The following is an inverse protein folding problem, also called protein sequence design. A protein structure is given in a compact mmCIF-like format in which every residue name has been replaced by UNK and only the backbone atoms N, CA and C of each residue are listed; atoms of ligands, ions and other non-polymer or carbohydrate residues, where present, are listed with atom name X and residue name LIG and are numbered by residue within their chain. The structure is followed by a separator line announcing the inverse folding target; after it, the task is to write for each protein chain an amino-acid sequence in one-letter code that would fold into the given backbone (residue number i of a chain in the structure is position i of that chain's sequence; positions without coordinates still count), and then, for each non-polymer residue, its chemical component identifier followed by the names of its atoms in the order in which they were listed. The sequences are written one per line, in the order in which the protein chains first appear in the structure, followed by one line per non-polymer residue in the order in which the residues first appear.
data_IF_871348117595
#
_entry.id   IF_871348117595
#
_cell.length_a   1.000
_cell.length_b   1.000
_cell.length_c   1.000
_cell.angle_alpha   90.00
_cell.angle_beta   90.00
_cell.angle_gamma   90.00
#
_symmetry.space_group_name_H-M   'P 1'
#
loop_
_entity.id
_entity.type
_entity.pdbx_description
1 polymer ?
#
# COMPACT_ATOMS: atom_id res chain seq x y z
N UNK A 1 -20.38 -14.83 -10.70
CA UNK A 1 -19.40 -13.19 -11.24
C UNK A 1 -19.68 -12.85 -12.28
N UNK A 2 -20.27 -13.32 -13.64
CA UNK A 2 -20.96 -12.98 -15.02
C UNK A 2 -22.66 -11.89 -14.80
N UNK A 3 -23.31 -12.89 -14.12
CA UNK A 3 -24.60 -12.37 -13.94
C UNK A 3 -24.56 -10.78 -13.33
N UNK A 4 -23.90 -10.88 -12.08
CA UNK A 4 -24.40 -9.13 -11.57
C UNK A 4 -24.33 -8.28 -12.18
N UNK A 5 -22.84 -8.48 -13.17
CA UNK A 5 -22.36 -6.85 -13.75
C UNK A 5 -23.34 -6.92 -14.79
N UNK A 6 -24.39 -7.66 -14.85
CA UNK A 6 -25.50 -7.39 -16.38
C UNK A 6 -26.63 -5.81 -14.97
N UNK A 7 -26.60 -6.75 -14.14
CA UNK A 7 -27.59 -5.12 -13.27
C UNK A 7 -26.74 -3.96 -12.60
N UNK A 8 -25.49 -4.68 -11.87
CA UNK A 8 -24.69 -3.35 -11.20
C UNK A 8 -23.38 -3.33 -11.52
N UNK A 9 -23.06 -2.22 -11.60
CA UNK A 9 -21.45 -1.62 -11.85
C UNK A 9 -20.93 -1.87 -10.43
N UNK A 10 -19.56 -2.15 -9.88
CA UNK A 10 -19.28 -2.24 -9.23
C UNK A 10 -18.35 -1.34 -9.21
N UNK A 11 -17.67 -0.25 -7.98
CA UNK A 11 -16.64 0.78 -7.69
C UNK A 11 -16.31 0.64 -6.86
N UNK A 12 -15.00 0.21 -6.40
CA UNK A 12 -13.94 -0.09 -5.59
C UNK A 12 -12.34 0.94 -5.84
N UNK A 13 -12.27 1.11 -4.40
CA UNK A 13 -11.22 2.05 -3.92
C UNK A 13 -10.37 0.98 -2.96
N UNK A 14 -9.01 1.52 -3.49
CA UNK A 14 -8.38 0.82 -2.24
C UNK A 14 -7.85 1.59 -1.41
N UNK A 15 -7.14 1.22 -0.20
CA UNK A 15 -6.22 1.96 1.04
C UNK A 15 -4.80 1.38 1.15
N UNK A 16 -3.71 1.16 0.23
CA UNK A 16 -2.37 0.81 0.36
C UNK A 16 -1.37 1.14 1.46
N UNK A 17 -1.51 0.31 2.89
CA UNK A 17 -0.44 0.90 3.61
C UNK A 17 0.84 0.15 2.94
N UNK A 18 2.05 0.79 3.20
CA UNK A 18 3.13 -0.11 2.57
C UNK A 18 4.43 1.00 3.45
N UNK A 19 4.56 -0.26 4.22
CA UNK A 19 5.96 -0.11 5.68
C UNK A 19 6.88 0.58 4.81
N UNK A 20 7.76 1.42 5.55
CA UNK A 20 9.03 1.61 4.68
C UNK A 20 10.45 0.92 5.23
N UNK A 21 11.05 0.82 4.57
CA UNK A 21 12.31 0.03 4.84
C UNK A 21 13.32 1.35 5.10
N UNK A 22 13.13 1.81 6.09
CA UNK A 22 13.81 2.71 6.77
C UNK A 22 14.79 2.04 7.94
N UNK A 23 15.77 2.53 8.40
CA UNK A 23 16.58 1.83 9.28
C UNK A 23 16.00 2.58 10.84
N UNK A 24 15.60 4.23 10.85
CA UNK A 24 14.99 4.20 11.61
C UNK A 24 13.36 4.62 11.65
N UNK A 25 12.39 5.04 12.28
CA UNK A 25 11.05 5.42 12.93
C UNK A 25 11.21 7.12 12.26
N UNK A 26 9.74 7.02 11.73
CA UNK A 26 9.33 8.42 11.11
C UNK A 26 9.68 9.25 12.13
N UNK A 27 9.20 9.33 13.27
CA UNK A 27 9.49 10.86 13.96
C UNK A 27 10.33 10.29 15.18
N UNK A 28 11.03 8.72 15.47
CA UNK A 28 12.15 9.05 16.22
C UNK A 28 13.25 8.17 16.05
N UNK A 29 14.40 7.79 16.65
CA UNK A 29 15.61 7.40 16.25
C UNK A 29 15.49 5.60 16.39
N UNK A 30 14.67 4.91 17.31
CA UNK A 30 14.50 3.63 17.31
C UNK A 30 14.28 2.89 15.96
N UNK A 31 14.89 1.40 16.15
CA UNK A 31 15.05 0.79 14.98
C UNK A 31 13.25 0.19 14.58
N UNK A 32 13.49 -0.18 13.08
CA UNK A 32 12.08 -0.56 12.05
C UNK A 32 12.32 -2.20 12.13
N UNK A 33 13.30 -2.97 12.72
CA UNK A 33 13.66 -4.35 12.82
C UNK A 33 12.46 -5.04 12.68
N UNK A 34 11.91 -6.05 11.80
CA UNK A 34 11.51 -7.29 11.98
C UNK A 34 11.59 -8.08 13.21
N UNK A 35 10.17 -8.71 13.30
CA UNK A 35 10.68 -9.94 14.26
C UNK A 35 11.53 -10.10 15.86
N UNK A 36 11.66 -8.40 16.39
CA UNK A 36 12.22 -8.54 17.38
C UNK A 36 11.35 -8.90 18.76
N UNK A 37 12.14 -8.85 19.84
CA UNK A 37 11.38 -9.41 21.51
C UNK A 37 10.39 -8.23 21.39
N UNK A 38 9.72 -7.91 22.16
CA UNK A 38 8.25 -6.89 22.80
C UNK A 38 9.03 -5.97 23.13
N UNK A 39 8.60 -5.04 23.26
CA UNK A 39 9.18 -3.52 23.61
C UNK A 39 10.30 -2.88 24.12
N UNK A 40 11.60 -3.81 22.74
CA UNK A 40 12.83 -3.70 22.48
C UNK A 40 13.52 -2.42 21.88
N UNK A 41 12.35 -2.20 21.03
CA UNK A 41 12.71 -1.19 19.64
C UNK A 41 12.02 -0.41 19.77
N UNK A 42 12.04 0.62 20.97
CA UNK A 42 11.29 1.55 21.79
C UNK A 42 12.32 2.48 22.38
N UNK A 43 11.88 3.36 22.54
CA UNK A 43 12.41 5.07 23.04
C UNK A 43 10.94 6.07 23.98
N UNK A 44 11.30 6.68 24.80
CA UNK A 44 10.70 7.67 25.41
C UNK A 44 9.79 8.45 24.29
N UNK A 45 10.25 8.36 22.56
CA UNK A 45 9.36 9.22 22.15
C UNK A 45 8.45 8.11 21.26
N UNK A 46 8.67 6.87 21.37
CA UNK A 46 7.95 5.99 21.02
C UNK A 46 6.80 5.75 21.87
N UNK A 47 7.53 5.47 22.76
CA UNK A 47 6.39 5.82 24.17
C UNK A 47 5.48 6.61 24.56
N UNK A 48 6.17 7.98 23.72
CA UNK A 48 5.16 9.39 24.07
C UNK A 48 5.22 9.64 25.53
N UNK A 49 6.09 9.36 26.39
CA UNK A 49 6.78 10.26 27.47
C UNK A 49 6.30 11.65 27.54
N UNK A 50 5.37 12.01 28.74
CA UNK A 50 5.39 13.70 28.73
C UNK A 50 7.00 14.41 28.57
N UNK A 51 6.92 15.34 27.70
CA UNK A 51 7.83 16.63 27.38
C UNK A 51 8.66 15.90 26.04
N UNK A 52 8.16 14.56 25.51
CA UNK A 52 8.60 14.56 23.87
C UNK A 52 8.64 15.01 22.78
N UNK A 53 9.28 15.14 21.58
CA UNK A 53 8.98 15.75 20.85
C UNK A 53 9.45 15.26 19.51
N UNK A 54 8.78 14.82 18.67
CA UNK A 54 8.61 13.97 17.55
C UNK A 54 10.34 14.92 16.36
N UNK A 55 10.87 13.64 15.54
CA UNK A 55 11.70 14.82 14.64
C UNK A 55 11.69 14.08 13.62
N UNK A 56 10.96 14.38 12.26
CA UNK A 56 10.69 13.61 10.33
C UNK A 56 12.09 12.78 10.35
N UNK A 57 11.73 11.99 9.95
CA UNK A 57 13.35 10.92 9.19
C UNK A 57 12.75 11.84 8.05
N UNK A 58 14.46 11.97 7.02
CA UNK A 58 14.45 13.28 6.01
C UNK A 58 14.58 11.39 4.97
N UNK A 59 15.05 9.83 5.50
CA UNK A 59 14.63 9.31 4.65
C UNK A 59 13.58 8.57 4.12
N UNK A 60 12.69 8.75 5.48
CA UNK A 60 11.04 8.61 4.70
C UNK A 60 10.45 9.47 3.88
N UNK A 61 10.44 10.59 3.71
CA UNK A 61 10.42 11.68 2.71
C UNK A 61 10.87 11.47 1.17
N UNK A 62 12.20 11.25 1.46
CA UNK A 62 12.66 10.62 -0.07
C UNK A 62 12.24 9.23 -0.56
N UNK A 63 11.58 8.29 0.62
CA UNK A 63 11.16 7.24 -0.25
C UNK A 63 9.81 7.11 -0.54
N UNK A 64 9.02 8.44 -0.19
CA UNK A 64 7.86 8.79 0.13
C UNK A 64 8.07 9.49 -1.40
N UNK A 65 9.12 10.79 -1.86
CA UNK A 65 8.77 11.17 -3.06
C UNK A 65 9.15 10.30 -4.25
N UNK A 66 10.01 9.09 -4.14
CA UNK A 66 10.18 8.29 -5.24
C UNK A 66 8.89 7.36 -5.76
N UNK A 67 8.43 6.89 -4.77
CA UNK A 67 7.14 6.22 -4.78
C UNK A 67 5.72 7.37 -5.84
N UNK A 68 5.97 8.41 -5.33
CA UNK A 68 5.34 9.89 -5.92
C UNK A 68 5.70 9.75 -7.32
N UNK A 69 7.12 9.78 -7.30
CA UNK A 69 7.29 10.16 -8.99
C UNK A 69 7.45 9.08 -10.14
N UNK A 70 7.30 7.77 -9.47
CA UNK A 70 7.08 6.48 -9.98
C UNK A 70 5.63 6.81 -10.42
N UNK A 71 4.95 6.86 -9.39
CA UNK A 71 3.27 6.87 -10.17
C UNK A 71 2.91 8.24 -11.02
N UNK A 72 4.26 9.24 -11.30
CA UNK A 72 3.17 10.38 -11.94
C UNK A 72 3.08 11.40 -11.26
N UNK A 73 2.38 11.24 -9.69
CA UNK A 73 2.15 12.45 -9.40
C UNK A 73 2.69 13.60 -8.70
N UNK A 74 2.21 14.47 -8.59
CA UNK A 74 2.60 15.73 -8.13
C UNK A 74 2.92 15.65 -7.00
N UNK A 75 4.29 16.28 -6.37
CA UNK A 75 4.93 16.33 -5.12
C UNK A 75 4.29 17.50 -5.18
N UNK A 76 3.61 17.90 -3.89
CA UNK A 76 3.64 18.84 -3.19
C UNK A 76 5.11 20.01 -2.59
N UNK A 77 5.09 21.10 -2.78
CA UNK A 77 6.39 21.34 -2.34
C UNK A 77 6.10 22.26 -0.79
N UNK A 78 4.96 22.25 -0.12
CA UNK A 78 4.75 22.60 1.22
C UNK A 78 3.95 21.12 1.93
N UNK A 79 4.24 20.54 2.58
CA UNK A 79 3.31 20.07 3.65
C UNK A 79 3.08 19.81 4.66
N UNK A 80 2.26 19.51 5.31
CA UNK A 80 1.52 20.08 7.47
C UNK A 80 1.14 18.63 7.67
N UNK A 81 2.25 18.36 8.62
CA UNK A 81 1.30 16.64 9.83
C UNK A 81 0.20 17.47 10.30
N UNK A 82 -0.63 16.23 10.42
CA UNK A 82 -1.80 16.85 11.36
C UNK A 82 -1.57 15.72 11.90
N UNK A 83 -2.43 16.05 13.37
CA UNK A 83 -3.00 14.80 14.52
C UNK A 83 -4.66 14.52 14.08
N UNK A 84 -4.07 12.93 13.71
CA UNK A 84 -5.74 12.36 13.70
C UNK A 84 -5.74 11.19 14.91
N UNK A 85 -6.53 12.22 16.04
CA UNK A 85 -7.10 11.51 17.13
C UNK A 85 -7.93 10.75 17.42
N UNK A 86 -7.41 9.34 18.07
CA UNK A 86 -8.35 8.17 18.58
C UNK A 86 -7.86 7.63 19.68
N UNK A 87 -8.58 7.17 20.51
CA UNK A 87 -7.89 6.10 21.68
C UNK A 87 -8.16 4.73 21.37
N UNK A 88 -6.86 4.44 21.56
CA UNK A 88 -6.40 2.75 21.43
C UNK A 88 -5.20 2.34 21.77
N UNK A 89 -5.42 1.49 22.68
CA UNK A 89 -3.63 0.73 23.30
C UNK A 89 -2.81 0.78 22.57
N UNK A 90 -2.47 0.58 21.20
CA UNK A 90 -1.56 0.52 20.80
C UNK A 90 -1.03 1.91 20.42
N UNK A 91 -2.18 3.07 20.28
CA UNK A 91 -1.05 4.00 19.79
C UNK A 91 -0.91 5.06 21.26
N UNK A 92 0.09 4.75 21.37
CA UNK A 92 0.47 5.61 23.02
C UNK A 92 0.65 7.42 22.94
N UNK A 93 0.21 8.04 21.89
CA UNK A 93 -0.08 9.36 21.86
C UNK A 93 -1.47 9.72 22.47
N UNK A 94 -2.34 9.05 21.98
CA UNK A 94 -3.79 9.50 22.04
C UNK A 94 -3.99 10.04 20.54
N UNK A 95 -3.33 10.12 19.36
CA UNK A 95 -3.02 10.50 18.28
C UNK A 95 -2.10 9.71 17.44
N UNK A 96 -2.19 9.45 15.92
CA UNK A 96 -1.48 9.26 15.10
C UNK A 96 -1.00 10.50 13.77
N UNK A 97 0.01 10.58 14.18
CA UNK A 97 0.99 11.78 12.85
C UNK A 97 0.83 11.62 11.66
N UNK A 98 -0.08 11.91 10.84
CA UNK A 98 -0.76 11.89 9.15
C UNK A 98 -0.45 12.98 8.50
N UNK A 99 -1.00 13.09 7.39
CA UNK A 99 -1.28 14.04 6.54
C UNK A 99 -2.77 14.82 5.79
N UNK A 100 -3.09 14.70 6.58
CA UNK A 100 -4.61 15.40 5.65
C UNK A 100 -5.05 16.34 4.77
N UNK A 101 -4.71 17.05 4.71
CA UNK A 101 -5.06 18.82 3.32
C UNK A 101 -3.64 18.37 2.77
N UNK A 102 -2.67 18.67 3.11
CA UNK A 102 -1.19 18.02 2.28
C UNK A 102 -0.71 17.51 2.27
N UNK A 103 -1.12 16.24 1.67
CA UNK A 103 -0.44 14.99 1.49
C UNK A 103 1.41 15.34 0.90
N UNK A 104 2.01 14.29 0.39
CA UNK A 104 2.97 14.66 -0.22
C UNK A 104 2.82 14.38 -1.56
N UNK A 105 2.29 13.55 -2.36
CA UNK A 105 2.09 13.26 -3.74
C UNK A 105 0.54 13.23 -3.82
N UNK A 106 0.05 14.42 -4.99
CA UNK A 106 -0.66 14.47 -5.32
C UNK A 106 -1.39 13.82 -6.55
N UNK A 107 -2.48 12.93 -6.83
CA UNK A 107 -2.52 12.35 -7.75
C UNK A 107 -1.86 11.02 -8.61
N UNK A 108 -1.90 10.74 -9.63
CA UNK A 108 -1.01 9.83 -9.98
C UNK A 108 -1.49 8.86 -10.75
N UNK A 109 -0.80 7.69 -11.08
CA UNK A 109 -1.65 6.98 -11.61
C UNK A 109 -0.82 5.39 -12.17
N UNK A 110 -1.62 4.58 -12.13
CA UNK A 110 -0.61 3.31 -11.55
C UNK A 110 -1.22 2.13 -13.39
N UNK A 111 -0.37 1.37 -14.24
CA UNK A 111 -0.78 1.25 -15.24
C UNK A 111 -1.13 -0.43 -14.76
N UNK A 112 -1.93 -1.02 -14.88
CA UNK A 112 -2.55 -2.60 -14.68
C UNK A 112 -2.48 -3.45 -15.80
N UNK A 113 -2.25 -4.67 -16.18
CA UNK A 113 -3.02 -5.50 -16.73
C UNK A 113 -3.94 -6.59 -16.44
N UNK A 114 -4.80 -7.14 -17.26
CA UNK A 114 -5.79 -8.00 -17.07
C UNK A 114 -6.34 -8.71 -17.88
N UNK A 115 -6.80 -10.03 -17.86
CA UNK A 115 -7.14 -10.77 -19.09
C UNK A 115 -8.18 -9.79 -19.86
N UNK A 116 -8.93 -8.73 -19.67
CA UNK A 116 -9.52 -7.36 -20.23
C UNK A 116 -8.77 -7.01 -21.05
N UNK A 117 -7.37 -6.62 -20.92
CA UNK A 117 -6.52 -5.64 -21.14
C UNK A 117 -5.75 -5.16 -20.41
N UNK A 118 -5.00 -3.81 -21.27
CA UNK A 118 -3.78 -2.90 -19.84
C UNK A 118 -5.45 -1.27 -19.90
N UNK A 119 -4.68 -1.61 -18.15
CA UNK A 119 -5.92 -0.26 -17.93
C UNK A 119 -5.04 0.54 -16.88
N UNK A 120 -5.30 1.56 -16.78
CA UNK A 120 -5.02 2.82 -15.91
C UNK A 120 -5.68 2.80 -14.79
N UNK A 121 -5.18 2.62 -13.40
CA UNK A 121 -5.87 2.89 -11.92
C UNK A 121 -5.41 4.07 -11.87
N UNK A 122 -6.32 5.36 -11.76
CA UNK A 122 -5.81 6.37 -10.88
C UNK A 122 -5.38 6.66 -9.47
N UNK A 123 -4.71 7.24 -8.55
CA UNK A 123 -4.30 7.86 -7.68
C UNK A 123 -4.98 8.86 -7.49
N UNK A 124 -5.86 9.23 -5.60
CA UNK A 124 -6.04 10.42 -5.15
C UNK A 124 -5.21 10.93 -4.83
N UNK A 125 -4.06 10.09 -3.94
CA UNK A 125 -3.38 11.02 -3.18
C UNK A 125 -1.98 9.98 -2.31
N UNK A 126 -0.89 9.97 -2.04
CA UNK A 126 0.00 8.95 -1.18
C UNK A 126 0.26 10.15 -0.12
N UNK A 127 -0.10 10.00 1.36
CA UNK A 127 0.73 10.46 2.10
C UNK A 127 1.35 9.79 3.28
N UNK A 128 2.70 10.57 4.02
CA UNK A 128 2.98 10.00 5.02
C UNK A 128 2.68 9.86 6.51
N UNK A 129 2.57 8.63 6.75
CA UNK A 129 2.15 8.51 8.52
C UNK A 129 2.94 7.85 9.41
N UNK A 130 2.88 7.24 10.63
CA UNK A 130 3.32 6.55 11.26
C UNK A 130 2.18 5.38 11.83
N UNK A 131 2.90 4.07 11.85
CA UNK A 131 2.26 2.58 12.14
C UNK A 131 1.80 3.15 13.81
N UNK A 132 0.53 2.36 14.38
CA UNK A 132 0.29 2.44 15.62
C UNK A 132 1.35 0.65 15.96
N UNK A 133 1.40 0.22 17.39
CA UNK A 133 1.73 -0.87 18.19
C UNK A 133 1.06 -2.10 17.61
N UNK A 134 1.15 -2.82 18.32
CA UNK A 134 0.36 -4.00 17.81
C UNK A 134 -0.07 -4.86 19.34
N UNK A 135 -1.30 -5.11 19.23
CA UNK A 135 -2.47 -5.77 20.35
C UNK A 135 -2.39 -7.43 19.96
N UNK A 136 -2.20 -7.74 21.37
CA UNK A 136 -1.94 -9.26 20.85
C UNK A 136 -2.82 -9.74 22.07
N UNK A 137 -3.86 -10.59 21.68
CA UNK A 137 -4.65 -10.91 22.32
C UNK A 137 -4.90 -12.69 22.98
N UNK A 138 -4.17 -13.68 23.53
CA UNK A 138 -3.74 -14.53 23.95
C UNK A 138 -5.00 -15.45 24.16
N UNK A 139 -5.57 -16.45 23.51
CA UNK A 139 -6.41 -17.23 23.90
C UNK A 139 -6.88 -18.20 25.08
N UNK A 140 -8.17 -17.44 26.16
CA UNK A 140 -8.12 -17.78 27.48
C UNK A 140 -7.55 -17.03 28.43
N UNK A 141 -7.02 -16.16 27.94
CA UNK A 141 -6.98 -14.82 28.53
C UNK A 141 -7.76 -13.61 28.57
N UNK A 142 -7.95 -12.76 29.68
CA UNK A 142 -8.65 -11.63 29.95
C UNK A 142 -8.16 -10.29 29.26
N UNK A 143 -6.96 -10.66 29.46
CA UNK A 143 -6.09 -9.29 28.96
C UNK A 143 -5.21 -8.77 27.69
N UNK A 144 -5.29 -8.00 27.24
CA UNK A 144 -4.33 -7.72 26.05
C UNK A 144 -3.06 -7.01 26.36
N UNK A 145 -2.12 -7.53 25.36
CA UNK A 145 -0.82 -7.48 26.02
C UNK A 145 -0.63 -6.30 24.62
N UNK A 146 0.13 -5.60 24.66
CA UNK A 146 0.59 -4.45 23.94
C UNK A 146 2.37 -4.22 23.68
N UNK A 147 2.51 -4.65 22.45
CA UNK A 147 3.76 -4.70 21.45
C UNK A 147 4.09 -3.16 20.79
N UNK A 148 4.97 -2.10 21.39
CA UNK A 148 4.83 -0.74 20.84
C UNK A 148 6.29 -1.13 20.12
N UNK A 149 7.02 -1.76 19.69
CA UNK A 149 8.36 -1.71 18.31
C UNK A 149 7.91 -1.45 17.43
N UNK A 150 6.43 -1.34 16.85
CA UNK A 150 6.05 -0.94 15.34
C UNK A 150 5.57 0.69 15.74
N UNK A 151 5.24 0.82 17.17
CA UNK A 151 4.23 2.55 17.38
C UNK A 151 5.58 3.28 16.39
N UNK A 152 5.35 3.97 15.21
CA UNK A 152 6.43 4.66 15.34
C UNK A 152 6.63 4.46 14.08
N UNK A 153 6.69 3.38 13.04
CA UNK A 153 7.22 3.02 12.27
C UNK A 153 6.55 3.13 10.76
N UNK A 154 7.41 3.87 9.78
CA UNK A 154 6.84 4.73 8.77
C UNK A 154 6.06 3.88 7.84
N UNK A 155 4.64 4.61 7.55
CA UNK A 155 3.60 4.12 6.25
C UNK A 155 3.86 5.41 4.86
N UNK A 156 4.04 4.95 3.96
CA UNK A 156 3.17 5.47 3.10
C UNK A 156 1.66 4.81 2.97
N UNK A 157 0.58 5.77 2.98
CA UNK A 157 -0.93 5.08 2.56
C UNK A 157 -1.39 5.74 0.94
N UNK A 158 -1.49 4.52 0.35
CA UNK A 158 -1.27 4.98 -0.93
C UNK A 158 -3.00 4.97 -1.58
N UNK A 159 -3.48 5.79 -2.01
CA UNK A 159 -5.04 5.78 -2.09
C UNK A 159 -5.76 6.12 -3.03
N UNK A 160 -6.78 5.20 -3.60
CA UNK A 160 -7.21 5.20 -5.44
C UNK A 160 -8.17 6.31 -5.21
N UNK A 161 -8.13 6.72 -6.45
CA UNK A 161 -9.87 7.14 -6.87
C UNK A 161 -10.54 6.17 -7.10
N UNK A 162 -12.15 5.96 -6.54
CA UNK A 162 -12.70 4.85 -7.12
C UNK A 162 -13.02 4.27 -8.52
N UNK A 163 -11.89 4.03 -8.67
CA UNK A 163 -12.26 3.63 -10.24
C UNK A 163 -12.01 2.22 -10.51
N UNK A 164 -11.52 1.49 -9.94
CA UNK A 164 -11.77 0.02 -9.89
C UNK A 164 -13.09 -0.37 -10.08
N UNK A 165 -13.32 -1.21 -10.75
CA UNK A 165 -14.40 -1.94 -11.26
C UNK A 165 -14.93 -3.64 -11.02
N UNK A 166 -13.80 -4.53 -10.66
CA UNK A 166 -13.39 -6.03 -10.31
C UNK A 166 -12.53 -6.28 -9.60
N UNK A 167 -12.87 -7.57 -8.84
CA UNK A 167 -11.59 -7.78 -8.70
C UNK A 167 -10.11 -8.25 -8.78
N UNK A 168 -10.57 -8.30 -10.52
CA UNK A 168 -8.97 -9.08 -10.85
C UNK A 168 -8.03 -7.58 -11.05
N UNK A 169 -8.96 -6.61 -11.56
CA UNK A 169 -8.54 -5.09 -11.50
C UNK A 169 -7.54 -4.41 -10.09
N UNK A 170 -8.73 -5.03 -8.61
CA UNK A 170 -8.09 -4.87 -7.62
C UNK A 170 -6.45 -5.30 -7.16
N UNK A 171 -6.74 -6.92 -7.43
CA UNK A 171 -5.36 -7.76 -7.60
C UNK A 171 -4.50 -7.19 -7.99
N UNK A 172 -5.00 -6.55 -9.46
CA UNK A 172 -3.54 -6.02 -10.70
C UNK A 172 -3.23 -5.07 -10.32
N UNK A 173 -3.99 -4.17 -9.58
CA UNK A 173 -3.25 -2.98 -8.69
C UNK A 173 -2.30 -3.45 -7.75
N UNK A 174 -3.21 -3.84 -6.43
CA UNK A 174 -1.95 -4.66 -5.92
C UNK A 174 -1.08 -5.12 -6.25
N UNK A 175 -0.77 -6.39 -7.05
CA UNK A 175 0.08 -6.73 -8.02
C UNK A 175 1.10 -5.38 -7.75
N UNK A 176 0.85 -4.74 -8.70
CA UNK A 176 1.68 -3.39 -9.49
C UNK A 176 2.55 -2.43 -8.53
N UNK A 177 1.84 -2.50 -6.95
CA UNK A 177 1.85 -1.47 -5.72
C UNK A 177 3.32 -2.11 -5.47
N UNK A 178 2.77 -3.94 -5.02
CA UNK A 178 4.04 -4.28 -4.56
C UNK A 178 4.98 -5.06 -5.30
N UNK A 179 4.89 -4.27 -6.63
CA UNK A 179 6.37 -4.78 -7.77
C UNK A 179 6.84 -3.47 -7.39
N UNK A 180 6.30 -2.31 -7.65
CA UNK A 180 6.67 -0.91 -7.20
C UNK A 180 7.91 -0.71 -6.77
N UNK A 181 6.75 -0.95 -5.24
CA UNK A 181 7.74 -0.48 -3.62
C UNK A 181 9.01 -1.07 -3.63
N UNK A 182 9.08 -2.62 -3.94
CA UNK A 182 10.13 -3.67 -3.90
C UNK A 182 11.32 -3.02 -4.86
N UNK A 183 10.56 -2.82 -6.15
CA UNK A 183 11.63 -2.07 -7.22
C UNK A 183 12.58 -0.59 -6.98
N UNK A 184 11.31 0.03 -6.60
CA UNK A 184 12.12 1.67 -5.52
C UNK A 184 12.90 1.07 -4.73
N UNK A 185 12.70 -0.21 -3.96
CA UNK A 185 13.39 -0.09 -2.47
C UNK A 185 13.06 0.85 -1.73
N UNK A 186 10.99 0.85 -1.59
CA UNK A 186 10.44 1.44 -0.77
C UNK A 186 10.21 0.53 0.50
N UNK A 187 9.62 -0.59 0.08
CA UNK A 187 9.01 -1.34 1.18
C UNK A 187 9.66 -2.57 0.69
N UNK A 188 9.59 -3.89 1.32
CA UNK A 188 10.10 -5.30 1.05
C UNK A 188 8.50 -5.96 -0.21
N UNK A 189 7.31 -5.30 0.46
CA UNK A 189 6.17 -5.93 0.03
C UNK A 189 5.68 -7.10 0.19
N UNK A 190 5.63 -7.21 1.69
CA UNK A 190 5.44 -8.59 2.55
C UNK A 190 3.95 -8.31 3.07
N UNK A 191 3.01 -8.91 2.68
CA UNK A 191 1.93 -8.87 3.02
C UNK A 191 1.41 -9.62 4.17
N UNK A 192 2.19 -10.72 4.31
CA UNK A 192 2.04 -12.32 5.48
C UNK A 192 2.78 -11.50 6.81
N UNK A 193 3.53 -10.73 6.64
CA UNK A 193 4.38 -10.01 7.97
C UNK A 193 4.10 -8.86 8.05
N UNK A 194 2.88 -8.24 7.46
CA UNK A 194 1.92 -6.56 7.73
C UNK A 194 2.64 -5.40 6.77
N UNK A 195 4.03 -5.41 6.20
CA UNK A 195 4.83 -4.64 5.28
C UNK A 195 3.88 -4.01 4.25
N UNK A 196 3.09 -4.67 3.50
CA UNK A 196 1.84 -4.26 2.74
C UNK A 196 0.65 -4.41 3.13
N UNK A 197 -0.17 -3.94 3.64
CA UNK A 197 -1.37 -3.61 4.12
C UNK A 197 -2.82 -3.27 3.04
N UNK A 198 -3.78 -3.79 2.57
CA UNK A 198 -4.93 -3.00 1.88
C UNK A 198 -6.19 -3.11 2.54
N UNK A 199 -6.59 -1.98 2.62
CA UNK A 199 -8.33 -1.96 3.09
C UNK A 199 -8.84 -1.11 1.61
N UNK A 200 -9.97 -2.15 1.25
CA UNK A 200 -11.05 -2.18 0.18
C UNK A 200 -12.20 -1.39 0.49
N UNK A 201 -12.48 -0.44 -0.13
CA UNK A 201 -13.65 0.86 -0.42
C UNK A 201 -14.51 0.16 -0.85
N UNK A 202 -16.15 -1.06 -0.89
CA UNK A 202 -16.48 -0.89 -1.95
C UNK A 202 -18.08 -0.98 -2.10
N UNK A 203 -18.58 -0.38 -3.16
CA UNK A 203 -20.19 -0.03 -3.44
C UNK A 203 -20.27 -0.61 -4.92
N UNK A 204 -21.67 -1.12 -4.99
CA UNK A 204 -22.17 -1.18 -5.98
C UNK A 204 -23.41 -0.28 -7.05
N UNK A 205 -23.76 -0.18 -8.04
CA UNK A 205 -24.99 0.84 -8.19
C UNK A 205 -25.67 0.15 -9.40
N UNK A 206 -26.93 0.32 -9.68
CA UNK A 206 -27.48 -0.28 -10.66
C UNK A 206 -26.80 0.32 -11.84
N UNK A 207 -27.04 -0.52 -13.02
CA UNK A 207 -26.45 0.47 -14.57
C UNK A 207 -27.57 1.71 -15.03
N UNK A 208 -27.06 2.57 -15.23
CA UNK A 208 -27.45 3.58 -15.73
C UNK A 208 -27.08 4.40 -14.88
N UNK A 209 -27.46 4.25 -13.22
CA UNK A 209 -27.00 5.16 -12.35
C UNK A 209 -25.78 5.64 -12.63
N UNK A 210 -25.80 7.27 -12.05
CA UNK A 210 -24.58 7.86 -11.72
C UNK A 210 -24.22 8.44 -10.65
N UNK A 211 -24.91 8.13 -9.75
CA UNK A 211 -24.84 8.20 -8.04
C UNK A 211 -24.69 7.18 -7.47
N UNK A 212 -22.80 7.25 -6.79
CA UNK A 212 -22.38 5.88 -6.22
C UNK A 212 -23.16 5.16 -4.67
N UNK A 213 -23.55 4.10 -5.03
CA UNK A 213 -24.34 3.59 -3.97
C UNK A 213 -23.86 3.95 -2.32
N UNK A 214 -23.75 2.98 -1.37
CA UNK A 214 -23.38 2.71 -0.25
C UNK A 214 -22.37 2.22 -0.22
N UNK A 215 -21.29 2.78 0.42
CA UNK A 215 -19.68 2.27 0.91
C UNK A 215 -19.73 1.13 2.23
N UNK A 216 -18.89 0.07 1.68
CA UNK A 216 -18.96 -1.06 2.49
C UNK A 216 -16.97 -1.15 2.91
N UNK A 217 -16.45 -0.91 3.84
CA UNK A 217 -15.03 -1.16 3.89
C UNK A 217 -14.73 -2.12 4.57
N UNK A 218 -13.89 -2.79 3.86
CA UNK A 218 -13.15 -4.58 4.21
C UNK A 218 -12.21 -4.26 4.48
N UNK A 219 -11.73 -4.91 5.56
CA UNK A 219 -10.05 -4.64 6.28
C UNK A 219 -9.69 -5.78 6.47
N UNK A 220 -8.11 -6.17 7.19
CA UNK A 220 -8.06 -7.11 7.32
C UNK A 220 -7.63 -8.50 6.30
N UNK A 221 -7.45 -8.21 5.06
CA UNK A 221 -6.76 -8.91 3.67
C UNK A 221 -5.28 -9.04 3.65
N UNK A 222 -4.55 -10.01 3.96
CA UNK A 222 -3.87 -10.31 4.27
C UNK A 222 -2.36 -10.80 3.02
N UNK A 223 -3.08 -11.38 2.11
CA UNK A 223 -2.58 -11.43 0.69
C UNK A 223 -3.71 -10.77 -0.75
N UNK A 224 -2.83 -11.08 -2.25
CA UNK A 224 -3.92 -10.28 -3.18
C UNK A 224 -5.18 -11.31 -3.33
N UNK A 225 -4.61 -12.65 -3.01
CA UNK A 225 -5.85 -13.72 -3.23
C UNK A 225 -7.12 -13.22 -2.22
N UNK A 226 -6.87 -12.85 -1.39
CA UNK A 226 -8.09 -12.24 -0.01
C UNK A 226 -8.44 -11.10 -0.72
N UNK A 227 -7.76 -10.15 -1.08
CA UNK A 227 -8.32 -8.87 -1.94
C UNK A 227 -8.95 -9.14 -2.39
N UNK A 228 -8.88 -9.86 -3.43
CA UNK A 228 -9.88 -10.69 -4.78
C UNK A 228 -11.09 -11.41 -4.30
N UNK A 229 -11.19 -12.06 -3.05
CA UNK A 229 -12.12 -12.91 -2.86
C UNK A 229 -12.90 -12.09 -1.97
N UNK A 230 -12.37 -11.23 -1.06
CA UNK A 230 -13.08 -10.28 -0.24
C UNK A 230 -14.39 -9.64 -1.73
N UNK A 231 -13.27 -8.85 -2.15
CA UNK A 231 -14.21 -8.08 -3.54
C UNK A 231 -15.05 -8.77 -4.02
N UNK A 232 -15.25 -10.11 -4.84
CA UNK A 232 -15.80 -11.00 -5.32
C UNK A 232 -17.07 -11.24 -4.36
N UNK A 233 -17.33 -11.32 -3.03
CA UNK A 233 -17.85 -11.45 -1.70
C UNK A 233 -18.88 -10.60 -1.67
N UNK A 234 -17.99 -9.34 -1.36
CA UNK A 234 -18.67 -8.20 -1.09
C UNK A 234 -19.70 -7.70 -2.11
N UNK A 235 -19.29 -7.50 -3.31
CA UNK A 235 -19.85 -7.34 -4.46
C UNK A 235 -21.21 -8.42 -4.69
N UNK A 236 -21.35 -9.87 -4.73
CA UNK A 236 -22.02 -10.48 -4.46
C UNK A 236 -22.88 -10.53 -3.62
N UNK A 237 -22.48 -10.19 -1.87
CA UNK A 237 -23.43 -9.43 -0.89
C UNK A 237 -24.38 -8.37 -1.24
N UNK A 238 -23.83 -7.39 -1.53
CA UNK A 238 -24.38 -6.25 -2.01
C UNK A 238 -25.39 -6.63 -3.06
N UNK A 239 -25.12 -7.19 -4.30
CA UNK A 239 -25.88 -7.18 -4.81
C UNK A 239 -27.06 -7.89 -4.56
N UNK A 240 -27.04 -9.28 -3.88
CA UNK A 240 -28.51 -9.82 -3.32
C UNK A 240 -29.05 -8.69 -2.55
N UNK A 241 -28.75 -8.26 -1.66
CA UNK A 241 -29.21 -7.58 -1.01
C UNK A 241 -30.25 -6.07 -1.29
N UNK A 242 -29.62 -5.89 -2.74
CA UNK A 242 -30.74 -4.98 -3.45
C UNK A 242 -31.37 -5.51 -4.31
N UNK A 243 -31.17 -6.83 -5.12
CA UNK A 243 -32.22 -7.70 -5.34
C UNK A 243 -33.10 -7.90 -4.60
N UNK A 244 -33.23 -8.13 -3.32
CA UNK A 244 -34.14 -7.91 -2.29
C UNK A 244 -34.88 -7.06 -1.60
N UNK A 245 -34.48 -5.75 -2.27
CA UNK A 245 -34.91 -4.30 -1.88
C UNK A 245 -34.21 -3.97 -0.32
N UNK A 246 -33.52 -4.74 0.04
CA UNK A 246 -32.58 -4.11 1.14
C UNK A 246 -31.79 -3.48 0.88
N UNK A 247 -31.63 -2.00 1.98
CA UNK A 247 -30.88 -0.87 2.06
C UNK A 247 -29.55 -1.97 2.17
N UNK A 248 -27.92 -1.36 1.32
CA UNK A 248 -26.76 -2.00 1.76
C UNK A 248 -26.61 -0.39 3.14
N UNK A 249 -26.03 -1.12 4.48
CA UNK A 249 -25.24 -0.15 5.31
C UNK A 249 -24.04 0.35 5.47
N UNK A 250 -23.69 1.46 5.26
CA UNK A 250 -22.52 1.43 5.27
C UNK A 250 -21.65 1.43 6.84
N UNK A 251 -20.93 0.21 6.76
CA UNK A 251 -19.90 -0.11 7.75
C UNK A 251 -18.67 -0.70 7.40
N UNK A 252 -17.55 -0.86 8.36
CA UNK A 252 -16.94 -1.54 8.20
C UNK A 252 -16.43 -2.60 8.71
N UNK A 253 -16.15 -4.02 8.21
CA UNK A 253 -16.45 -4.96 8.01
C UNK A 253 -14.91 -5.82 8.12
N UNK A 254 -14.69 -7.17 8.37
CA UNK A 254 -13.66 -7.72 8.35
C UNK A 254 -13.54 -8.84 7.23
N UNK A 255 -12.61 -9.34 6.49
CA UNK A 255 -12.59 -11.01 6.01
C UNK A 255 -12.15 -11.94 6.99
N UNK A 256 -13.36 -12.63 6.64
CA UNK A 256 -12.41 -14.06 6.80
C UNK A 256 -12.15 -14.97 5.96
N UNK A 257 -10.78 -15.37 5.82
CA UNK A 257 -10.26 -16.05 5.09
C UNK A 257 -10.70 -18.12 5.13
N UNK A 258 -10.96 -18.09 6.49
CA UNK A 258 -11.52 -19.80 6.75
C UNK A 258 -12.70 -20.27 6.21
N UNK A 259 -13.70 -18.80 6.18
CA UNK A 259 -15.06 -19.16 5.47
C UNK A 259 -15.53 -18.54 4.35
N UNK A 260 -14.36 -17.34 3.81
CA UNK A 260 -14.24 -16.81 2.62
C UNK A 260 -15.98 -15.65 2.52
N UNK A 261 -16.07 -15.09 3.50
CA UNK A 261 -17.34 -14.27 3.59
C UNK A 261 -16.60 -13.14 4.84
N UNK A 262 -17.17 -11.88 4.49
CA UNK A 262 -17.13 -10.81 5.12
C UNK A 262 -18.34 -10.47 6.42
N UNK A 263 -17.56 -9.97 7.24
CA UNK A 263 -18.51 -10.29 8.80
C UNK A 263 -18.75 -8.55 9.10
N UNK A 264 -19.68 -7.99 9.48
CA UNK A 264 -19.57 -6.92 10.42
C UNK A 264 -18.94 -6.70 11.70
N UNK A 265 -18.08 -5.36 11.58
CA UNK A 265 -17.36 -5.58 13.13
C UNK A 265 -17.99 -4.36 14.24
N UNK A 266 -18.76 -3.64 13.69
CA UNK A 266 -19.45 -2.20 14.31
C UNK A 266 -20.19 -1.65 13.20
N UNK A 267 -21.84 -1.25 13.17
CA UNK A 267 -22.31 -0.20 13.05
C UNK A 267 -22.01 1.00 13.28
N UNK A 268 -21.46 2.22 12.23
CA UNK A 268 -21.20 3.31 12.62
C UNK A 268 -21.89 4.16 13.60
N UNK A 269 -21.85 4.25 14.71
CA UNK A 269 -22.93 4.67 15.23
C UNK A 269 -22.73 5.99 15.39
N UNK A 270 -21.47 6.40 14.98
CA UNK A 270 -21.29 8.08 14.92
C UNK A 270 -20.11 7.79 13.22
N UNK A 271 -20.22 9.09 12.89
CA UNK A 271 -19.03 9.33 12.25
C UNK A 271 -17.59 10.00 13.43
N UNK A 272 -16.73 9.33 13.50
CA UNK A 272 -15.84 9.10 14.22
C UNK A 272 -15.23 10.42 14.04
N UNK A 273 -15.29 11.35 14.51
CA UNK A 273 -14.30 12.94 14.80
C UNK A 273 -13.73 13.04 15.35
N UNK A 274 -12.47 12.36 13.90
CA UNK A 274 -10.99 12.59 14.47
C UNK A 274 -10.59 13.81 15.08
N UNK A 275 -11.07 15.06 14.70
CA UNK A 275 -10.35 15.91 15.24
C UNK A 275 -9.05 16.69 14.66
N UNK A 276 -8.94 16.28 13.62
CA UNK A 276 -7.89 16.42 12.38
C UNK A 276 -7.26 18.12 12.70
N UNK A 277 -5.84 18.43 13.03
CA UNK A 277 -5.75 19.61 13.14
C UNK A 277 -4.35 19.80 12.97
N UNK A 278 -3.27 20.54 11.94
CA UNK A 278 -1.58 20.58 12.33
C UNK A 278 -1.11 20.33 13.65
N UNK A 279 0.22 19.82 13.38
CA UNK A 279 0.70 19.11 14.72
C UNK A 279 1.51 20.58 14.88
N UNK A 280 1.16 21.09 16.08
CA UNK A 280 2.33 22.13 16.35
C UNK A 280 3.60 21.81 16.71
N UNK A 281 3.87 20.66 16.72
CA UNK A 281 5.31 20.20 17.27
C UNK A 281 6.22 20.35 15.70
N UNK A 282 5.52 19.93 14.56
CA UNK A 282 6.34 19.79 13.52
C UNK A 282 6.19 21.49 12.73
N UNK A 283 7.20 21.56 12.18
CA UNK A 283 7.00 22.94 11.40
C UNK A 283 6.73 21.82 9.55
N UNK A 284 5.96 22.93 8.88
CA UNK A 284 5.79 22.35 7.69
C UNK A 284 7.41 22.02 6.84
N UNK A 285 7.16 20.90 6.30
CA UNK A 285 7.91 20.41 5.33
C UNK A 285 8.00 21.08 3.85
N UNK A 286 9.25 21.25 3.79
CA UNK A 286 8.85 21.95 2.29
C UNK A 286 10.00 21.41 1.84
N UNK A 287 9.92 21.06 0.39
CA UNK A 287 10.94 20.18 -0.71
C UNK A 287 11.00 21.30 -1.62
N UNK A 288 12.15 21.61 -1.78
CA UNK A 288 12.48 22.20 -2.63
C UNK A 288 12.47 21.71 -3.86
N UNK A 289 12.84 22.43 -4.90
CA UNK A 289 13.01 22.26 -6.07
C UNK A 289 15.16 21.58 -6.70
N UNK A 290 15.81 21.61 -5.60
CA UNK A 290 16.91 21.05 -5.93
C UNK A 290 16.72 19.59 -5.16
N UNK A 291 16.08 19.50 -4.21
CA UNK A 291 16.05 18.27 -3.60
C UNK A 291 15.17 17.16 -4.13
N UNK A 292 13.97 17.75 -4.34
CA UNK A 292 13.02 16.94 -5.46
C UNK A 292 14.01 16.73 -6.73
N UNK A 293 14.64 17.35 -8.02
CA UNK A 293 15.76 17.12 -9.16
C UNK A 293 16.80 15.93 -8.25
N UNK A 294 17.48 16.17 -7.57
CA UNK A 294 18.32 15.20 -6.50
C UNK A 294 17.67 13.73 -6.63
N UNK A 295 16.25 13.65 -5.80
CA UNK A 295 15.51 12.50 -5.99
C UNK A 295 15.51 12.06 -7.10
N UNK A 296 14.62 12.97 -8.23
CA UNK A 296 14.48 12.10 -9.29
C UNK A 296 15.75 11.80 -10.45
N UNK A 297 17.43 12.51 -10.13
CA UNK A 297 18.17 12.00 -10.43
C UNK A 297 18.86 10.52 -10.24
N UNK A 298 17.99 10.51 -8.69
CA UNK A 298 18.54 9.06 -8.18
C UNK A 298 17.56 7.95 -8.31
N UNK A 299 16.33 8.38 -9.37
CA UNK A 299 15.73 7.21 -9.28
C UNK A 299 15.96 6.01 -10.51
N UNK A 300 15.72 4.80 -10.50
CA UNK A 300 15.68 3.94 -11.11
C UNK A 300 14.94 3.98 -12.40
N UNK A 301 15.37 2.92 -13.76
CA UNK A 301 14.47 2.82 -14.26
C UNK A 301 13.28 2.29 -13.84
N UNK A 302 11.96 2.78 -14.33
CA UNK A 302 10.85 2.27 -13.75
C UNK A 302 10.57 0.62 -14.62
N UNK A 303 9.64 -0.24 -13.50
CA UNK A 303 9.79 -1.82 -14.31
C UNK A 303 9.20 -1.92 -15.74
N UNK A 304 8.29 -1.26 -15.80
CA UNK A 304 7.58 -0.89 -17.01
C UNK A 304 8.50 -0.45 -18.19
N UNK A 305 8.87 0.26 -17.94
CA UNK A 305 9.81 1.14 -18.82
C UNK A 305 11.28 0.13 -19.28
N UNK A 306 11.84 -0.16 -18.02
CA UNK A 306 12.94 -1.24 -18.17
C UNK A 306 12.17 -2.19 -19.21
N UNK A 307 10.69 -2.82 -18.75
CA UNK A 307 10.12 -3.70 -19.79
C UNK A 307 10.13 -3.55 -21.28
N UNK A 308 10.05 -2.90 -21.25
CA UNK A 308 9.40 -2.13 -22.68
C UNK A 308 11.46 -1.82 -23.63
N UNK A 309 12.02 -1.37 -23.11
CA UNK A 309 13.48 -1.37 -23.19
C UNK A 309 14.25 -3.26 -23.68
N UNK A 310 14.28 -4.05 -22.59
CA UNK A 310 14.00 -5.10 -22.63
C UNK A 310 13.55 -5.91 -23.99
N UNK A 311 12.29 -5.66 -24.22
CA UNK A 311 11.64 -5.50 -25.59
C UNK A 311 12.16 -5.64 -26.53
N UNK A 312 12.24 -3.92 -26.83
CA UNK A 312 13.01 -3.26 -27.92
C UNK A 312 14.73 -3.16 -28.31
N UNK A 313 15.05 -3.22 -27.34
CA UNK A 313 16.60 -2.79 -27.71
C UNK A 313 17.21 -4.51 -27.45
N UNK A 314 16.88 -5.10 -26.78
CA UNK A 314 17.51 -6.62 -26.80
C UNK A 314 16.39 -7.81 -27.70
N UNK A 315 14.91 -7.66 -28.13
CA UNK A 315 14.75 -8.47 -29.02
C UNK A 315 14.29 -9.75 -28.06
N UNK A 316 13.84 -9.10 -26.49
CA UNK A 316 13.40 -10.54 -25.69
C UNK A 316 11.64 -10.61 -25.75
N UNK A 317 11.31 -11.71 -26.06
CA UNK A 317 9.34 -12.23 -25.37
C UNK A 317 9.19 -10.83 -24.47
N UNK A 318 8.24 -10.48 -24.33
CA UNK A 318 7.44 -9.83 -23.75
C UNK A 318 7.52 -10.67 -21.67
N UNK A 319 7.47 -11.92 -22.14
CA UNK A 319 7.06 -12.44 -20.76
C UNK A 319 8.34 -12.71 -20.33
N UNK A 320 9.39 -12.98 -20.95
CA UNK A 320 10.88 -13.06 -20.58
C UNK A 320 11.22 -11.73 -19.71
N UNK A 321 10.86 -10.36 -20.76
CA UNK A 321 11.17 -9.16 -20.16
C UNK A 321 10.82 -8.73 -18.94
N UNK A 322 8.85 -9.35 -18.76
CA UNK A 322 8.35 -8.93 -17.55
C UNK A 322 8.93 -10.02 -15.96
N UNK A 323 9.49 -11.26 -16.12
CA UNK A 323 10.10 -12.03 -15.24
C UNK A 323 11.41 -11.28 -14.65
N UNK A 324 12.67 -11.04 -15.88
CA UNK A 324 13.53 -10.17 -15.37
C UNK A 324 13.38 -8.93 -14.70
N UNK A 325 12.43 -7.84 -15.02
CA UNK A 325 12.12 -6.98 -14.15
C UNK A 325 10.73 -6.84 -12.55
N UNK A 326 10.87 -8.23 -12.80
CA UNK A 326 9.90 -8.61 -11.22
C UNK A 326 10.43 -7.89 -10.00
N UNK A 327 12.37 -7.75 -10.44
CA UNK A 327 12.67 -7.14 -8.91
C UNK A 327 13.87 -6.02 -9.47
N UNK A 328 14.74 -5.69 -8.79
CA UNK A 328 15.49 -4.86 -8.73
C UNK A 328 16.56 -5.24 -9.37
N UNK A 329 16.89 -6.32 -8.27
CA UNK A 329 18.25 -7.31 -8.49
C UNK A 329 18.21 -8.27 -9.77
N UNK A 330 16.78 -9.01 -10.43
CA UNK A 330 17.45 -9.53 -11.31
C UNK A 330 17.91 -9.12 -12.58
N UNK A 331 16.83 -8.06 -12.51
CA UNK A 331 16.98 -6.56 -13.69
C UNK A 331 18.49 -6.28 -13.68
N UNK A 332 19.35 -5.78 -12.78
CA UNK A 332 20.33 -5.03 -12.84
C UNK A 332 21.92 -6.35 -12.90
N UNK A 333 21.27 -7.43 -12.27
CA UNK A 333 22.36 -8.71 -12.70
C UNK A 333 22.24 -9.13 -14.36
N UNK A 334 21.01 -9.07 -15.20
CA UNK A 334 20.82 -9.40 -16.50
C UNK A 334 21.70 -8.27 -16.96
N UNK A 335 21.53 -7.10 -16.61
CA UNK A 335 22.15 -5.54 -17.34
C UNK A 335 23.73 -5.74 -17.17
N UNK A 336 23.68 -5.83 -15.89
CA UNK A 336 25.02 -6.20 -16.17
C UNK A 336 25.61 -7.47 -16.80
N UNK A 337 25.12 -9.11 -16.75
CA UNK A 337 26.03 -10.03 -18.02
C UNK A 337 25.88 -9.21 -19.10
N UNK A 338 25.27 -8.27 -19.77
CA UNK A 338 24.70 -7.98 -21.01
C UNK A 338 25.70 -7.00 -21.57
N UNK A 339 26.41 -6.50 -20.37
CA UNK A 339 27.51 -5.40 -20.78
C UNK A 339 28.20 -5.94 -20.50
N UNK A 340 28.84 -7.06 -19.68
CA UNK A 340 30.05 -7.96 -20.01
C UNK A 340 29.81 -8.65 -21.18
N UNK A 341 29.10 -8.29 -22.30
CA UNK A 341 29.08 -9.37 -23.24
C UNK A 341 28.25 -9.91 -23.62
N UNK A 342 27.26 -10.78 -22.92
CA UNK A 342 26.84 -11.90 -23.19
C UNK A 342 25.37 -11.67 -24.10
N UNK A 343 25.16 -12.43 -25.14
CA UNK A 343 23.93 -12.34 -25.52
C UNK A 343 22.54 -12.45 -24.34
N UNK A 344 21.86 -11.26 -24.99
CA UNK A 344 20.54 -11.10 -24.05
C UNK A 344 19.73 -12.05 -23.88
N UNK A 345 19.55 -12.70 -24.94
CA UNK A 345 18.49 -13.92 -24.97
C UNK A 345 19.10 -15.44 -24.04
N UNK A 346 20.49 -15.38 -24.47
CA UNK A 346 21.90 -16.51 -23.36
C UNK A 346 21.06 -16.25 -21.90
N UNK A 347 21.71 -14.68 -21.83
CA UNK A 347 21.52 -13.92 -20.49
C UNK A 347 20.12 -14.38 -19.30
N UNK A 348 18.88 -13.66 -20.18
CA UNK A 348 18.08 -14.25 -20.39
C UNK A 348 16.97 -15.64 -19.73
N UNK A 349 17.97 -16.51 -20.65
CA UNK A 349 17.52 -17.65 -20.58
C UNK A 349 18.07 -18.14 -19.08
N UNK A 350 19.41 -18.13 -18.94
CA UNK A 350 19.95 -18.34 -17.83
C UNK A 350 19.66 -17.90 -16.45
N UNK A 351 19.53 -17.07 -16.26
CA UNK A 351 18.24 -16.17 -15.23
C UNK A 351 17.80 -17.03 -14.67
N UNK A 352 16.69 -17.28 -15.93
CA UNK A 352 14.89 -17.30 -15.55
C UNK A 352 15.12 -19.19 -15.41
N UNK A 353 16.05 -19.84 -15.62
CA UNK A 353 16.35 -21.36 -15.69
C UNK A 353 17.32 -21.88 -14.41
N UNK A 354 18.42 -21.88 -14.84
CA UNK A 354 19.37 -22.25 -13.52
C UNK A 354 19.46 -21.60 -12.59
N UNK A 355 20.04 -19.85 -13.07
CA UNK A 355 19.90 -18.85 -11.29
C UNK A 355 18.67 -19.18 -10.67
N UNK A 356 17.57 -18.61 -11.31
CA UNK A 356 16.62 -18.76 -10.22
C UNK A 356 15.96 -20.11 -9.99
N UNK A 357 15.93 -21.12 -10.99
CA UNK A 357 16.09 -22.16 -9.78
C UNK A 357 16.90 -22.79 -8.91
N UNK A 358 18.14 -22.98 -8.89
CA UNK A 358 19.18 -22.84 -7.86
C UNK A 358 18.49 -21.81 -6.70
N UNK A 359 17.99 -20.35 -6.75
CA UNK A 359 17.64 -19.52 -5.76
C UNK A 359 16.75 -19.76 -4.80
N UNK A 360 16.14 -20.91 -5.53
CA UNK A 360 14.46 -21.63 -5.12
C UNK A 360 14.60 -22.50 -4.32
N UNK A 361 15.75 -23.75 -4.66
CA UNK A 361 16.07 -24.53 -3.82
C UNK A 361 16.88 -24.03 -2.61
N UNK A 362 17.51 -22.85 -2.33
CA UNK A 362 17.80 -22.02 -1.05
C UNK A 362 16.96 -22.16 -0.08
#
# INVERSE_FOLDING_TARGET
MAEHHQKYIPTIGLEVHAQLNTESKIFAPDATAFGQDPNTQISVVSLAHPGTLPKLNRAVVEKAMRMGIACGSKISPIQIFDRKNYFYPDLPKGYQITQDHTPICVGGEVPIRTEAGERTVKLNRIHLEEDAGKSIHADGEPDTRVDFNRAGVPLIEIVTEPVIDSAEEAAAFMAQIRRLVRFLDVCDGNMEEGSLRCDANISIRPVGQEKLGAKVEVKNMNSLRHVARAVNYEIARQSALLDAGEPIISETRTYNVQQNKTYGMRTKEELNDYRYFPDPDLSPLVISDSWLQEVKSAMPELPWALEQRLQSEYNLPAMDAGVLTDTKAMADFFLAMVDQGAKAKAASNWLMGPVKGYLNDQ
#
